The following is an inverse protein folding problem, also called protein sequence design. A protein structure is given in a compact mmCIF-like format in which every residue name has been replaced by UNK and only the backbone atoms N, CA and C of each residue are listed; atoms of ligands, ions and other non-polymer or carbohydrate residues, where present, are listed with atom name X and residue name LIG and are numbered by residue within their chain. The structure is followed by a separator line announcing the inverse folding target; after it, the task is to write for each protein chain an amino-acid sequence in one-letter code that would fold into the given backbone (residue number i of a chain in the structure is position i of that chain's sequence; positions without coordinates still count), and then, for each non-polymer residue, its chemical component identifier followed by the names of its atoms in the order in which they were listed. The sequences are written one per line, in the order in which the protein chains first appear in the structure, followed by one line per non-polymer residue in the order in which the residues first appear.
data_IF_052787216775
#
_entry.id   IF_052787216775
#
_cell.length_a   1.000
_cell.length_b   1.000
_cell.length_c   1.000
_cell.angle_alpha   90.00
_cell.angle_beta   90.00
_cell.angle_gamma   90.00
#
_symmetry.space_group_name_H-M   'P 1'
#
loop_
_entity.id
_entity.type
_entity.pdbx_description
1 polymer ?
#
# COMPACT_ATOMS: atom_id res chain seq x y z
N UNK A 1 -18.85 -39.66 -0.57
CA UNK A 1 -17.83 -39.29 -1.77
C UNK A 1 -17.97 -37.51 -1.56
N UNK A 2 -18.74 -36.84 -1.63
CA UNK A 2 -19.12 -35.32 -1.89
C UNK A 2 -18.84 -34.94 -0.53
N UNK A 3 -18.70 -35.55 0.63
CA UNK A 3 -18.70 -34.74 2.07
C UNK A 3 -16.71 -34.43 2.06
N UNK A 4 -16.19 -35.84 1.77
CA UNK A 4 -14.43 -35.56 2.07
C UNK A 4 -14.02 -34.61 0.81
N UNK A 5 -14.38 -34.64 -0.75
CA UNK A 5 -14.41 -33.83 -1.96
C UNK A 5 -14.34 -32.33 -1.19
N UNK A 6 -15.76 -31.81 -0.11
CA UNK A 6 -15.54 -30.60 0.17
C UNK A 6 -14.80 -30.36 1.52
N UNK A 7 -14.60 -31.15 1.86
CA UNK A 7 -13.73 -30.91 3.10
C UNK A 7 -12.22 -30.77 2.38
N UNK A 8 -11.55 -31.38 1.12
CA UNK A 8 -10.42 -31.44 0.81
C UNK A 8 -10.48 -29.95 0.23
N UNK A 9 -11.23 -29.18 -0.29
CA UNK A 9 -11.52 -27.95 -0.99
C UNK A 9 -11.16 -27.15 0.25
N UNK A 10 -12.03 -27.07 0.99
CA UNK A 10 -12.17 -25.97 1.99
C UNK A 10 -10.32 -25.93 2.86
N UNK A 11 -9.52 -27.25 3.08
CA UNK A 11 -8.15 -26.87 3.78
C UNK A 11 -7.75 -27.10 2.59
N UNK A 12 -7.70 -26.80 1.04
CA UNK A 12 -6.99 -26.05 -0.07
C UNK A 12 -6.78 -24.42 0.04
N UNK A 13 -8.16 -23.96 0.55
CA UNK A 13 -8.33 -22.73 0.39
C UNK A 13 -7.74 -22.17 1.58
N UNK A 14 -7.51 -22.70 2.63
CA UNK A 14 -6.41 -22.07 3.93
C UNK A 14 -5.08 -21.89 3.80
N UNK A 15 -4.55 -22.79 3.01
CA UNK A 15 -3.11 -23.04 2.66
C UNK A 15 -2.66 -21.47 1.58
N UNK A 16 -3.54 -21.25 0.87
CA UNK A 16 -3.19 -19.93 0.09
C UNK A 16 -3.28 -18.69 0.61
N UNK A 17 -4.19 -18.38 1.68
CA UNK A 17 -4.32 -16.97 2.01
C UNK A 17 -2.89 -17.44 3.03
N UNK A 18 -2.70 -18.14 3.78
CA UNK A 18 -2.01 -18.16 4.84
C UNK A 18 -0.33 -17.49 4.02
N UNK A 19 -0.32 -18.32 2.89
CA UNK A 19 0.94 -18.04 1.94
C UNK A 19 1.09 -16.67 1.44
N UNK A 20 0.16 -15.93 1.05
CA UNK A 20 -0.07 -14.65 0.76
C UNK A 20 0.12 -13.57 2.05
N UNK A 21 -0.63 -14.03 3.32
CA UNK A 21 -0.10 -13.19 4.08
C UNK A 21 1.34 -13.31 4.71
N UNK A 22 1.65 -14.24 4.68
CA UNK A 22 3.85 -14.39 4.84
C UNK A 22 4.27 -13.52 3.59
N UNK A 23 4.26 -14.16 2.70
CA UNK A 23 4.67 -12.86 1.91
C UNK A 23 4.54 -11.35 2.18
N UNK A 24 3.56 -10.75 2.51
CA UNK A 24 3.12 -9.34 2.31
C UNK A 24 3.84 -9.17 3.71
N UNK A 25 3.93 -9.85 4.80
CA UNK A 25 4.57 -9.65 5.97
C UNK A 25 6.42 -9.29 5.70
N UNK A 26 7.21 -10.42 4.89
CA UNK A 26 8.53 -10.59 4.69
C UNK A 26 8.63 -9.25 3.56
N UNK A 27 7.65 -8.73 2.52
CA UNK A 27 7.67 -7.52 2.27
C UNK A 27 8.04 -6.51 2.83
N UNK A 28 7.13 -6.39 4.00
CA UNK A 28 6.81 -5.23 4.61
C UNK A 28 7.92 -5.33 5.84
N UNK A 29 8.75 -5.87 6.24
CA UNK A 29 10.36 -5.95 7.24
C UNK A 29 11.16 -5.76 6.48
N UNK A 30 11.50 -6.44 5.13
CA UNK A 30 12.07 -5.71 3.93
C UNK A 30 11.89 -4.08 3.65
N UNK A 31 11.31 -3.61 3.67
CA UNK A 31 10.94 -2.36 3.26
C UNK A 31 11.02 -1.40 5.01
N UNK A 32 10.75 -2.15 6.20
CA UNK A 32 10.99 -1.24 6.71
C UNK A 32 12.66 -1.07 7.04
N UNK A 33 13.69 -2.66 7.26
CA UNK A 33 14.93 -2.46 7.32
C UNK A 33 15.70 -1.67 6.30
N UNK A 34 15.38 -1.96 5.15
CA UNK A 34 15.67 -0.85 3.89
C UNK A 34 15.21 1.00 4.41
N UNK A 35 14.27 1.30 4.27
CA UNK A 35 13.52 2.95 5.12
C UNK A 35 14.74 3.18 6.63
N UNK A 36 14.78 2.13 7.42
CA UNK A 36 15.59 2.28 8.42
C UNK A 36 17.12 2.80 8.21
N UNK A 37 17.87 1.45 7.44
CA UNK A 37 19.10 2.20 6.55
C UNK A 37 19.58 3.72 6.03
N UNK A 38 18.22 3.54 4.74
CA UNK A 38 18.41 4.68 4.06
C UNK A 38 18.57 5.78 4.86
N UNK A 39 17.25 6.30 5.74
CA UNK A 39 17.20 7.73 6.40
C UNK A 39 18.14 7.48 7.55
N UNK A 40 19.14 6.54 8.27
CA UNK A 40 19.71 6.23 8.78
C UNK A 40 19.52 6.73 10.26
N UNK A 41 17.99 6.40 10.44
CA UNK A 41 17.18 6.37 12.06
C UNK A 41 17.95 5.91 13.22
N UNK A 42 18.14 6.31 13.85
CA UNK A 42 18.50 6.09 14.92
C UNK A 42 17.48 5.17 16.06
N UNK A 43 17.86 4.79 17.27
CA UNK A 43 16.61 4.13 17.63
C UNK A 43 15.72 4.95 18.70
N UNK A 44 15.82 5.99 19.10
CA UNK A 44 14.58 6.96 19.20
C UNK A 44 13.99 7.47 18.20
N UNK A 45 14.71 8.08 16.79
CA UNK A 45 13.95 8.16 15.55
C UNK A 45 13.14 7.06 15.43
N UNK A 46 13.64 5.76 15.31
CA UNK A 46 12.71 4.96 14.69
C UNK A 46 11.66 4.39 15.38
N UNK A 47 11.67 4.44 16.88
CA UNK A 47 10.92 4.02 17.68
C UNK A 47 9.53 5.47 17.88
N UNK A 48 9.73 6.37 17.44
CA UNK A 48 8.81 7.66 16.80
C UNK A 48 7.99 6.79 15.14
N UNK A 49 9.34 7.30 14.62
CA UNK A 49 8.51 6.92 13.29
C UNK A 49 7.92 6.41 12.59
N UNK A 50 8.14 4.35 13.27
CA UNK A 50 7.26 2.99 12.55
C UNK A 50 6.32 3.08 13.29
N UNK A 51 5.79 3.68 14.15
CA UNK A 51 3.61 3.98 14.61
C UNK A 51 3.23 5.17 13.41
N UNK A 52 3.83 6.17 12.94
CA UNK A 52 3.09 7.37 12.56
C UNK A 52 3.02 7.18 11.20
N UNK A 53 4.57 6.53 10.89
CA UNK A 53 4.67 5.93 9.26
C UNK A 53 3.35 4.60 8.39
N UNK A 54 3.44 3.92 9.76
CA UNK A 54 2.54 2.79 9.49
C UNK A 54 1.25 2.73 9.47
N UNK A 55 0.70 3.73 10.14
CA UNK A 55 -0.52 4.00 10.51
C UNK A 55 -0.98 5.10 9.02
N UNK A 56 0.15 5.97 8.54
CA UNK A 56 -0.67 6.39 7.30
C UNK A 56 -0.26 5.45 6.42
N UNK A 57 1.09 4.51 6.00
CA UNK A 57 0.89 3.65 4.96
C UNK A 57 0.22 2.71 4.93
N UNK A 58 -1.04 2.36 5.93
CA UNK A 58 -2.49 1.87 6.24
C UNK A 58 -3.39 2.06 5.38
N UNK A 59 -3.35 3.50 5.80
CA UNK A 59 -4.58 4.47 5.41
C UNK A 59 -4.58 4.68 3.58
N UNK A 60 -2.96 4.66 3.03
CA UNK A 60 -3.03 4.88 1.48
C UNK A 60 -2.99 4.14 1.19
N UNK A 61 -2.62 2.68 1.55
CA UNK A 61 -3.20 1.69 0.87
C UNK A 61 -4.75 1.23 0.86
N UNK A 62 -5.49 1.69 1.65
CA UNK A 62 -6.88 0.89 1.66
C UNK A 62 -7.67 2.49 0.68
N UNK A 63 -7.20 3.89 0.98
CA UNK A 63 -7.78 4.65 -0.43
C UNK A 63 -6.96 4.16 -1.48
N UNK A 64 -6.11 4.00 -1.72
CA UNK A 64 -5.63 3.27 -3.44
C UNK A 64 -5.70 1.93 -3.80
N UNK A 65 -6.63 1.07 -2.54
CA UNK A 65 -7.19 -0.16 -3.34
C UNK A 65 -8.72 0.22 -3.76
N UNK A 66 -9.20 1.05 -2.85
CA UNK A 66 -10.84 1.85 -3.60
C UNK A 66 -10.90 2.85 -4.86
N UNK A 67 -9.61 3.26 -4.80
CA UNK A 67 -9.25 4.29 -6.10
C UNK A 67 -9.00 3.17 -7.31
N UNK A 68 -8.73 1.92 -6.62
CA UNK A 68 -7.94 0.79 -7.97
C UNK A 68 -9.66 -0.21 -8.44
N UNK A 69 -10.59 -0.31 -7.38
CA UNK A 69 -11.99 -0.91 -7.18
C UNK A 69 -12.84 -0.19 -8.39
N UNK A 70 -12.97 1.50 -8.35
CA UNK A 70 -12.74 2.03 -8.94
C UNK A 70 -12.69 2.36 -10.35
N UNK A 71 -11.28 2.35 -10.55
CA UNK A 71 -11.21 2.09 -11.53
C UNK A 71 -11.30 0.98 -12.76
N UNK A 72 -10.93 -0.20 -11.94
CA UNK A 72 -11.75 -1.80 -12.57
C UNK A 72 -13.19 -1.42 -13.12
N UNK A 73 -13.91 -1.34 -11.83
CA UNK A 73 -15.78 -0.40 -12.52
C UNK A 73 -15.30 0.22 -13.40
N UNK A 74 -14.94 1.25 -13.17
CA UNK A 74 -15.20 1.91 -15.12
C UNK A 74 -14.93 1.27 -16.09
N UNK A 75 -13.97 0.37 -16.32
CA UNK A 75 -13.36 -0.55 -17.49
C UNK A 75 -14.16 -1.31 -17.63
N UNK A 76 -15.01 -2.09 -16.72
CA UNK A 76 -15.60 -3.41 -17.25
C UNK A 76 -16.94 -2.71 -17.67
N UNK A 77 -17.50 -1.58 -17.50
CA UNK A 77 -19.03 -0.93 -17.46
C UNK A 77 -18.64 0.40 -18.43
N UNK A 78 -17.61 0.43 -18.99
CA UNK A 78 -17.50 1.89 -19.75
C UNK A 78 -18.09 2.42 -20.51
N UNK A 79 -18.42 1.11 -21.62
CA UNK A 79 -19.90 1.46 -22.57
C UNK A 79 -21.53 1.55 -22.19
N UNK A 80 -21.89 1.06 -20.89
CA UNK A 80 -23.01 1.54 -20.46
C UNK A 80 -23.11 2.33 -19.08
N UNK A 81 -21.59 3.27 -18.82
CA UNK A 81 -21.84 4.13 -18.00
C UNK A 81 -22.82 5.35 -18.03
N UNK A 82 -23.84 6.06 -17.86
CA UNK A 82 -24.44 6.68 -18.14
C UNK A 82 -24.09 7.96 -17.52
N UNK A 83 -24.40 9.47 -18.30
CA UNK A 83 -23.86 10.55 -18.01
C UNK A 83 -23.61 11.19 -16.81
N UNK A 84 -24.66 10.54 -15.93
CA UNK A 84 -24.36 11.16 -14.58
C UNK A 84 -23.93 9.95 -13.35
N UNK A 85 -23.86 8.76 -13.82
CA UNK A 85 -22.56 8.05 -13.55
C UNK A 85 -21.31 8.46 -13.42
N UNK A 86 -20.90 8.61 -14.75
CA UNK A 86 -19.86 9.45 -15.22
C UNK A 86 -19.02 10.83 -14.40
N UNK A 87 -20.21 11.31 -14.35
CA UNK A 87 -20.36 12.35 -12.91
C UNK A 87 -20.07 12.00 -11.87
N UNK A 88 -20.36 11.36 -11.06
CA UNK A 88 -20.69 10.78 -9.52
C UNK A 88 -19.00 9.88 -9.55
N UNK A 89 -18.62 9.20 -10.90
CA UNK A 89 -17.54 8.28 -10.57
C UNK A 89 -16.14 9.38 -10.79
N UNK A 90 -16.42 10.81 -11.45
CA UNK A 90 -14.78 11.54 -11.94
C UNK A 90 -15.22 12.31 -10.40
N UNK A 91 -16.17 12.82 -9.64
CA UNK A 91 -16.10 13.27 -8.23
C UNK A 91 -15.74 12.45 -7.01
N UNK A 92 -15.93 11.22 -7.68
CA UNK A 92 -15.23 10.08 -6.63
C UNK A 92 -13.99 9.86 -6.82
N UNK A 93 -13.49 10.18 -7.73
CA UNK A 93 -12.05 9.85 -8.07
C UNK A 93 -11.19 10.86 -7.85
N UNK A 94 -11.58 12.17 -7.61
CA UNK A 94 -10.99 13.22 -7.43
C UNK A 94 -10.89 13.58 -5.93
N UNK A 95 -11.93 12.46 -5.45
CA UNK A 95 -12.03 13.07 -4.10
C UNK A 95 -10.76 11.87 -3.36
N UNK A 96 -10.95 10.64 -3.59
CA UNK A 96 -9.95 9.77 -3.64
C UNK A 96 -8.72 10.02 -3.83
N UNK A 97 -8.33 10.97 -5.02
CA UNK A 97 -6.60 11.35 -4.98
C UNK A 97 -6.52 12.90 -4.10
N UNK A 98 -7.64 13.41 -3.64
CA UNK A 98 -6.92 14.29 -2.35
C UNK A 98 -7.28 13.97 -1.29
N UNK A 99 -7.82 12.95 -0.98
CA UNK A 99 -7.47 12.38 0.51
C UNK A 99 -5.87 11.37 0.42
N UNK A 100 -5.52 10.91 -0.81
CA UNK A 100 -3.91 10.32 -0.61
C UNK A 100 -3.32 11.38 -0.77
N UNK A 101 -3.32 12.46 -1.26
CA UNK A 101 -2.37 13.72 -0.91
C UNK A 101 -2.44 14.37 -0.04
N UNK A 102 -3.69 14.49 0.94
CA UNK A 102 -3.73 14.93 2.42
C UNK A 102 -3.24 13.64 3.34
N UNK A 103 -3.03 12.68 3.64
CA UNK A 103 -2.48 11.82 4.20
C UNK A 103 -1.20 11.96 4.11
N UNK A 104 -0.58 11.80 2.70
CA UNK A 104 0.92 12.32 2.62
C UNK A 104 1.66 13.70 3.09
N UNK A 105 0.78 14.72 3.34
CA UNK A 105 1.26 16.07 3.80
C UNK A 105 1.01 15.85 5.17
N UNK A 106 -0.25 14.59 5.63
CA UNK A 106 -0.06 15.20 7.58
C UNK A 106 1.01 13.91 7.76
N UNK A 107 1.47 12.76 7.07
CA UNK A 107 2.55 12.32 7.78
C UNK A 107 4.08 12.79 7.37
N UNK A 108 4.03 14.02 6.25
CA UNK A 108 5.56 15.35 6.40
C UNK A 108 5.27 15.89 7.51
N UNK A 109 3.69 16.67 8.03
CA UNK A 109 3.62 17.45 9.49
C UNK A 109 4.61 16.80 10.42
N UNK A 110 3.70 15.39 10.66
CA UNK A 110 4.23 14.89 11.45
C UNK A 110 5.17 14.30 11.96
N UNK A 111 6.41 13.61 10.63
CA UNK A 111 7.54 13.53 10.90
C UNK A 111 8.08 14.70 11.14
N UNK A 112 8.02 15.86 10.87
CA UNK A 112 8.89 17.45 10.96
C UNK A 112 8.87 17.65 12.07
N UNK A 113 7.97 16.91 13.42
CA UNK A 113 7.82 17.66 14.61
C UNK A 113 9.08 16.65 15.47
N UNK A 114 9.90 15.56 14.83
CA UNK A 114 10.99 14.98 14.94
C UNK A 114 12.41 14.61 14.42
N UNK A 115 12.39 14.99 12.95
CA UNK A 115 13.24 14.46 12.04
C UNK A 115 13.73 15.73 11.51
N UNK A 116 14.60 16.01 10.66
CA UNK A 116 15.23 16.99 9.71
C UNK A 116 14.48 16.81 8.38
N UNK A 117 14.36 17.54 8.27
CA UNK A 117 13.22 17.84 6.95
C UNK A 117 14.20 16.80 5.65
N UNK A 118 15.84 16.84 5.66
CA UNK A 118 16.63 16.02 5.27
C UNK A 118 16.34 14.89 4.82
N UNK A 119 15.95 13.86 6.23
CA UNK A 119 15.35 12.82 6.12
C UNK A 119 14.43 12.31 5.93
N UNK A 120 13.19 13.13 5.32
CA UNK A 120 11.96 13.50 5.15
C UNK A 120 11.65 13.09 3.49
N UNK A 121 12.59 14.15 2.87
CA UNK A 121 13.14 14.17 1.68
C UNK A 121 13.60 13.01 1.07
N UNK A 122 14.69 12.12 2.03
CA UNK A 122 15.08 11.37 1.67
C UNK A 122 13.85 9.63 1.66
N UNK A 123 13.45 10.17 2.64
CA UNK A 123 11.85 8.79 3.12
C UNK A 123 11.29 8.72 1.66
N UNK A 124 10.70 9.61 0.82
CA UNK A 124 10.34 10.05 -0.76
C UNK A 124 11.42 9.06 -1.53
N UNK A 125 12.77 9.18 -1.46
CA UNK A 125 13.54 8.71 -3.02
C UNK A 125 13.53 7.14 -2.21
N UNK A 126 13.65 6.57 -0.38
CA UNK A 126 13.92 5.30 -0.26
C UNK A 126 12.52 4.42 -0.22
N UNK A 127 11.21 5.14 -0.48
CA UNK A 127 10.08 4.20 -0.94
C UNK A 127 10.32 4.28 -2.40
N UNK A 128 10.34 4.85 -3.16
CA UNK A 128 10.31 4.82 -4.59
C UNK A 128 11.62 3.59 -5.34
N UNK A 129 13.08 4.01 -4.56
CA UNK A 129 13.94 3.14 -4.60
C UNK A 129 13.77 1.64 -4.38
N UNK A 130 13.15 1.34 -3.08
CA UNK A 130 12.60 0.08 -2.80
C UNK A 130 11.56 -0.93 -3.67
N UNK A 131 10.06 -0.07 -4.00
CA UNK A 131 9.59 -0.22 -5.06
C UNK A 131 9.97 -0.73 -6.33
N UNK A 132 11.04 -0.12 -6.88
CA UNK A 132 11.71 -0.21 -8.11
C UNK A 132 12.83 -1.44 -7.97
N UNK A 133 13.34 -2.02 -6.85
CA UNK A 133 14.19 -2.87 -6.46
C UNK A 133 13.09 -3.91 -6.56
N UNK A 134 12.52 -4.06 -5.85
CA UNK A 134 10.72 -5.18 -5.47
C UNK A 134 10.85 -5.64 -7.26
N UNK A 135 10.32 -4.71 -8.01
CA UNK A 135 9.76 -4.99 -8.98
C UNK A 135 10.74 -5.81 -9.80
N UNK A 136 12.25 -5.17 -9.71
CA UNK A 136 12.96 -5.74 -10.68
C UNK A 136 13.19 -7.09 -10.15
N UNK A 137 13.28 -7.66 -8.56
CA UNK A 137 13.37 -8.64 -7.96
C UNK A 137 12.62 -9.56 -9.00
N UNK A 138 11.25 -9.08 -8.97
CA UNK A 138 9.83 -10.14 -9.39
C UNK A 138 10.26 -10.57 -10.64
N UNK A 139 10.39 -9.87 -11.54
CA UNK A 139 11.01 -9.56 -12.69
C UNK A 139 11.80 -11.01 -13.56
N UNK A 140 12.82 -10.80 -12.03
CA UNK A 140 13.99 -11.85 -13.00
C UNK A 140 13.86 -12.74 -11.98
N UNK A 141 12.33 -13.13 -11.53
CA UNK A 141 12.40 -14.49 -11.33
C UNK A 141 11.44 -15.39 -12.23
N UNK A 142 10.62 -14.58 -13.37
CA UNK A 142 10.17 -15.00 -14.28
C UNK A 142 11.08 -15.48 -15.36
#
# INVERSE_FOLDING_TARGET
MKKVILTFLIAFCINITFSQKQKREKIKALKTAYITTELNLNSNEAEKFWPIYNTSEQRRIELRNEARLLRKKIKDNFKTISENDAKLILKKSINLQNKIHQERTLLVNDLLLFLPAKKIILLKKAEDDFTRKLIKRFKNKE
#
